data_IF_565763378405
#
_entry.id   IF_565763378405
#
_cell.length_a   1.000
_cell.length_b   1.000
_cell.length_c   1.000
_cell.angle_alpha   90.00
_cell.angle_beta   90.00
_cell.angle_gamma   90.00
#
_symmetry.space_group_name_H-M   'P 1'
#
loop_
_entity.id
_entity.type
_entity.pdbx_description
1 polymer ?
#
# COMPACT_ATOMS: atom_id res chain seq x y z
N UNK A 1 6.47 -3.56 8.03
CA UNK A 1 7.04 -3.68 6.52
C UNK A 1 6.81 -2.07 5.98
N UNK A 2 8.59 -1.91 5.39
CA UNK A 2 8.04 -0.43 4.64
C UNK A 2 8.02 -0.48 3.06
N UNK A 3 6.75 -0.51 2.33
CA UNK A 3 6.99 -0.73 1.39
C UNK A 3 7.28 0.99 0.51
N UNK A 4 8.43 1.16 -0.51
CA UNK A 4 8.94 1.95 -0.73
C UNK A 4 8.85 2.16 -2.08
N UNK A 5 8.60 0.89 -2.67
CA UNK A 5 8.07 0.93 -4.56
C UNK A 5 7.08 0.08 -5.01
N UNK A 6 6.77 -0.29 -6.05
CA UNK A 6 5.99 -1.10 -6.54
C UNK A 6 5.64 -1.87 -6.52
N UNK A 7 7.44 -2.65 -6.45
CA UNK A 7 8.05 -4.16 -6.43
C UNK A 7 7.61 -4.71 -4.90
N UNK A 8 8.15 -3.76 -3.83
CA UNK A 8 7.32 -4.11 -2.49
C UNK A 8 5.77 -3.79 -2.53
N UNK A 9 5.35 -3.25 -3.08
CA UNK A 9 3.69 -2.95 -2.97
C UNK A 9 2.95 -4.56 -3.20
N UNK A 10 3.74 -5.23 -4.45
CA UNK A 10 3.29 -6.16 -4.81
C UNK A 10 3.68 -7.76 -3.77
N UNK A 11 5.00 -7.58 -3.72
CA UNK A 11 5.33 -8.75 -2.57
C UNK A 11 4.43 -8.64 -1.41
N UNK A 12 4.22 -7.42 -0.68
CA UNK A 12 3.32 -7.55 0.33
C UNK A 12 2.08 -8.19 0.04
N UNK A 13 1.37 -7.33 -1.23
CA UNK A 13 0.56 -8.50 -1.31
C UNK A 13 0.52 -10.10 -1.47
N UNK A 14 1.57 -10.62 -2.05
CA UNK A 14 1.44 -11.85 -2.46
C UNK A 14 1.70 -12.42 -1.25
N UNK A 15 2.68 -11.68 -0.22
CA UNK A 15 2.92 -12.58 1.47
C UNK A 15 1.37 -12.17 1.77
N UNK A 16 0.36 -11.83 1.86
CA UNK A 16 -1.02 -11.86 2.52
C UNK A 16 -1.86 -12.73 2.05
N UNK A 17 -1.57 -13.18 0.38
CA UNK A 17 -2.61 -13.91 -0.15
C UNK A 17 -3.08 -14.93 0.46
N UNK A 18 -2.05 -15.53 0.83
CA UNK A 18 -2.89 -17.31 1.70
C UNK A 18 -3.57 -16.90 3.27
N UNK A 19 -3.17 -15.56 3.55
CA UNK A 19 -4.28 -15.47 4.71
C UNK A 19 -5.47 -15.43 4.62
N UNK A 20 -6.62 -15.54 5.55
CA UNK A 20 -8.39 -15.58 5.59
C UNK A 20 -8.32 -13.75 5.06
N UNK A 21 -9.58 -13.78 4.24
CA UNK A 21 -9.82 -12.33 3.77
C UNK A 21 -9.21 -11.08 4.77
N UNK A 22 -10.35 -11.20 5.90
CA UNK A 22 -9.93 -10.67 7.06
C UNK A 22 -8.87 -9.97 7.85
N UNK A 23 -7.96 -11.09 7.49
CA UNK A 23 -6.59 -10.81 7.69
C UNK A 23 -5.84 -10.36 6.55
N UNK A 24 -5.87 -10.22 5.56
CA UNK A 24 -5.64 -9.64 4.48
C UNK A 24 -6.18 -8.04 4.63
N UNK A 25 -7.05 -8.16 4.17
CA UNK A 25 -7.70 -6.94 4.73
C UNK A 25 -7.32 -5.77 5.69
N UNK A 26 -6.78 -6.59 7.02
CA UNK A 26 -6.25 -5.93 7.87
C UNK A 26 -4.79 -5.41 7.68
N UNK A 27 -3.91 -6.29 7.30
CA UNK A 27 -2.82 -5.95 6.82
C UNK A 27 -2.47 -5.11 5.51
N UNK A 28 -3.39 -4.91 4.55
CA UNK A 28 -3.75 -4.31 3.46
C UNK A 28 -4.14 -2.71 3.89
N UNK A 29 -4.58 -2.38 4.50
CA UNK A 29 -5.10 -1.20 5.34
C UNK A 29 -4.28 -0.22 5.91
N UNK A 30 -3.58 -1.17 6.92
CA UNK A 30 -2.18 -0.63 7.67
C UNK A 30 -1.26 -0.62 6.55
N UNK A 31 -0.92 -0.86 5.93
CA UNK A 31 -0.02 -1.11 4.78
C UNK A 31 -0.42 0.53 3.82
N UNK A 32 -2.15 0.94 3.53
CA UNK A 32 -2.59 1.94 3.57
C UNK A 32 -2.28 3.12 3.79
N UNK A 33 -2.51 2.99 5.09
CA UNK A 33 -2.54 4.23 6.06
C UNK A 33 -0.80 4.70 5.97
N UNK A 34 0.16 3.44 6.41
CA UNK A 34 1.50 3.57 5.90
C UNK A 34 2.02 4.53 4.99
N UNK A 35 1.85 3.97 3.88
CA UNK A 35 1.96 4.79 2.77
C UNK A 35 0.98 6.76 2.59
N UNK A 36 0.27 6.68 2.85
CA UNK A 36 -0.84 7.91 3.14
C UNK A 36 0.37 9.15 3.85
N UNK A 37 1.33 8.38 4.88
CA UNK A 37 1.92 8.58 6.01
C UNK A 37 3.10 9.23 4.71
N UNK A 38 3.55 8.39 4.48
CA UNK A 38 4.75 8.23 4.06
C UNK A 38 5.09 9.77 2.35
N UNK A 39 3.79 9.57 1.62
CA UNK A 39 2.84 10.43 0.63
C UNK A 39 3.26 12.26 1.21
N UNK A 40 2.34 12.41 2.42
CA UNK A 40 2.35 13.22 3.07
C UNK A 40 3.83 13.85 3.89
N UNK A 41 4.85 13.14 4.03
CA UNK A 41 5.82 13.47 4.58
C UNK A 41 6.82 14.03 2.70
N UNK A 42 6.58 13.13 1.88
CA UNK A 42 7.65 13.29 0.84
C UNK A 42 6.75 15.17 0.26
N UNK A 43 5.89 14.89 0.27
CA UNK A 43 5.08 16.58 -0.25
C UNK A 43 5.63 17.65 1.01
N UNK A 44 5.87 17.50 2.45
CA UNK A 44 6.42 18.07 2.79
C UNK A 44 7.50 18.23 2.54
N UNK A 45 8.57 17.49 2.20
CA UNK A 45 9.88 18.05 1.76
C UNK A 45 10.26 18.44 0.53
N UNK A 46 9.25 18.60 -0.46
CA UNK A 46 9.38 18.71 -1.97
C UNK A 46 10.05 17.73 -2.56
N UNK A 47 9.45 16.41 -2.26
CA UNK A 47 10.11 15.53 -2.85
C UNK A 47 8.93 14.70 -3.80
N UNK A 48 8.85 15.15 -4.83
CA UNK A 48 7.63 14.65 -6.03
C UNK A 48 7.94 13.56 -6.47
N UNK A 49 9.37 13.18 -6.82
CA UNK A 49 9.29 11.71 -6.82
C UNK A 49 8.61 10.31 -6.08
N UNK A 50 9.11 11.18 -4.26
CA UNK A 50 9.33 9.91 -3.63
C UNK A 50 7.28 10.35 -3.31
N UNK A 51 6.54 11.77 -2.97
CA UNK A 51 5.04 11.34 -3.45
C UNK A 51 4.61 10.45 -4.14
N UNK A 52 4.76 11.34 -5.34
CA UNK A 52 4.35 10.07 -6.60
C UNK A 52 4.77 8.40 -6.25
N UNK A 53 5.69 8.22 -6.36
CA UNK A 53 5.85 6.25 -5.88
C UNK A 53 4.75 5.71 -4.88
N UNK A 54 4.84 6.90 -3.54
CA UNK A 54 3.71 6.70 -2.60
C UNK A 54 2.78 6.65 -3.11
N UNK A 55 1.98 7.20 -3.93
CA UNK A 55 0.48 7.10 -4.43
C UNK A 55 0.36 5.87 -5.60
N UNK A 56 1.56 5.99 -6.02
CA UNK A 56 1.55 4.29 -6.94
C UNK A 56 0.99 3.11 -6.13
N UNK A 57 2.10 3.00 -5.26
CA UNK A 57 2.10 1.85 -3.82
C UNK A 57 0.69 1.73 -3.49
N UNK A 58 0.18 3.20 -3.08
CA UNK A 58 -1.59 3.06 -2.28
C UNK A 58 -2.52 2.79 -3.37
N UNK A 59 -2.18 2.91 -4.78
CA UNK A 59 -3.10 2.72 -5.87
C UNK A 59 -3.38 1.04 -6.23
N UNK A 60 -1.85 0.75 -6.18
CA UNK A 60 -1.57 -1.15 -6.00
C UNK A 60 -2.64 -1.87 -4.99
N UNK A 61 -2.58 -0.98 -3.13
CA UNK A 61 -2.81 -1.63 -2.05
C UNK A 61 -4.16 -1.35 -2.26
N UNK A 62 -5.00 -0.21 -2.62
CA UNK A 62 -6.33 0.19 -2.98
C UNK A 62 -6.76 -0.98 -3.40
N UNK A 63 -6.28 -1.05 -4.89
CA UNK A 63 -7.16 -2.23 -5.70
C UNK A 63 -7.35 -3.51 -5.16
N UNK A 64 -6.46 -3.77 -4.48
CA UNK A 64 -6.45 -5.04 -3.73
C UNK A 64 -7.54 -5.51 -2.92
N UNK A 65 -7.46 -4.36 -1.90
CA UNK A 65 -8.19 -3.70 -0.72
C UNK A 65 -9.76 -4.23 -2.09
N UNK A 66 -10.00 -3.38 -2.79
CA UNK A 66 -11.44 -3.45 -3.52
C UNK A 66 -11.51 -4.73 -4.19
N UNK A 67 -10.96 -5.57 -4.19
CA UNK A 67 -11.09 -6.87 -5.07
C UNK A 67 -11.65 -7.57 -3.43
N UNK A 68 -11.46 -8.10 -2.65
CA UNK A 68 -11.28 -8.63 -1.71
C UNK A 68 -12.67 -8.40 -1.22
N UNK A 69 -12.85 -7.04 -1.04
CA UNK A 69 -14.26 -6.68 -0.41
C UNK A 69 -15.47 -6.54 -1.32
N UNK A 70 -15.06 -6.68 -2.72
CA UNK A 70 -16.16 -7.90 -3.87
C UNK A 70 -16.64 -9.17 -4.05
N UNK A 71 -15.70 -10.07 -3.32
CA UNK A 71 -15.97 -11.18 -3.19
C UNK A 71 -16.75 -11.57 -2.04
#
# INVERSE_FOLDING_TARGET
MNINNEDQAREAIALWQSDPPRAQLKNLRLALESLELSQMYYEQKGNEQGAARAAVCQTIIACRIAEIEAE
#
